data_IF_372937251182
#
_entry.id   IF_372937251182
#
_cell.length_a   1.000
_cell.length_b   1.000
_cell.length_c   1.000
_cell.angle_alpha   90.00
_cell.angle_beta   90.00
_cell.angle_gamma   90.00
#
_symmetry.space_group_name_H-M   'P 1'
#
loop_
_entity.id
_entity.type
_entity.pdbx_description
1 polymer ?
#
# COMPACT_ATOMS: atom_id res chain seq x y z
N UNK A 1 -16.01 -43.45 6.10
CA UNK A 1 -16.36 -42.14 6.95
C UNK A 1 -14.65 -41.59 6.82
N UNK A 2 -14.27 -41.45 5.53
CA UNK A 2 -12.52 -40.73 5.79
C UNK A 2 -12.95 -38.65 6.02
N UNK A 3 -11.98 -39.34 7.03
CA UNK A 3 -12.03 -37.66 8.15
C UNK A 3 -11.42 -36.77 7.03
N UNK A 4 -12.13 -35.66 6.94
CA UNK A 4 -11.70 -34.67 5.98
C UNK A 4 -10.57 -33.74 7.01
N UNK A 5 -9.90 -34.00 6.49
CA UNK A 5 -8.21 -33.17 7.14
C UNK A 5 -9.09 -31.47 6.74
N UNK A 6 -8.94 -30.72 8.54
CA UNK A 6 -8.63 -29.51 8.39
C UNK A 6 -7.70 -29.05 7.40
N UNK A 7 -7.78 -28.05 6.39
CA UNK A 7 -6.99 -27.71 5.88
C UNK A 7 -6.03 -27.02 6.30
N UNK A 8 -4.59 -27.48 6.48
CA UNK A 8 -3.78 -26.43 6.87
C UNK A 8 -3.73 -25.34 6.55
N UNK A 9 -3.82 -24.11 8.05
CA UNK A 9 -3.67 -22.54 7.45
C UNK A 9 -3.12 -21.97 6.30
N UNK A 10 -3.06 -21.17 6.08
CA UNK A 10 -2.89 -20.17 4.67
C UNK A 10 -1.00 -20.08 5.04
N UNK A 11 -0.51 -20.71 3.54
CA UNK A 11 1.58 -21.04 4.35
C UNK A 11 1.92 -19.50 3.50
N UNK A 12 0.73 -19.09 2.95
CA UNK A 12 1.44 -17.74 1.92
C UNK A 12 0.05 -16.82 1.66
N UNK A 13 0.76 -15.48 1.95
CA UNK A 13 -0.25 -14.68 1.48
C UNK A 13 0.86 -13.15 0.77
N UNK A 14 -0.09 -12.63 -0.35
CA UNK A 14 0.73 -11.55 -1.03
C UNK A 14 -0.37 -11.05 -1.54
N UNK A 15 0.20 -9.63 -1.53
CA UNK A 15 -0.31 -8.41 -1.97
C UNK A 15 0.33 -7.47 -2.91
N UNK A 16 -0.56 -6.51 -3.69
CA UNK A 16 0.11 -5.52 -3.60
C UNK A 16 -0.55 -4.13 -3.25
N UNK A 17 0.31 -2.53 -2.84
CA UNK A 17 -0.65 -1.61 -2.31
C UNK A 17 -0.39 -0.27 -3.46
N UNK A 18 -1.00 0.22 -4.15
CA UNK A 18 -0.69 1.46 -4.75
C UNK A 18 -1.14 2.88 -4.16
N UNK A 19 -0.08 3.51 -4.12
CA UNK A 19 -0.70 4.85 -3.47
C UNK A 19 -0.47 6.28 -4.04
N UNK A 20 -1.52 6.98 -4.12
CA UNK A 20 -1.20 8.19 -4.61
C UNK A 20 -2.21 9.18 -4.14
N UNK A 21 -2.02 11.00 -4.13
CA UNK A 21 -2.80 12.12 -4.40
C UNK A 21 -3.78 11.65 -4.82
N UNK A 22 -5.49 11.91 -4.31
CA UNK A 22 -6.75 12.23 -4.53
C UNK A 22 -6.79 13.13 -5.98
N UNK A 23 -6.72 12.93 -6.83
CA UNK A 23 -7.25 14.22 -7.53
C UNK A 23 -8.18 15.33 -7.23
N UNK A 24 -8.19 15.86 -6.28
CA UNK A 24 -9.23 17.00 -6.11
C UNK A 24 -7.89 17.98 -5.59
N UNK A 25 -8.53 19.04 -5.10
CA UNK A 25 -8.18 20.18 -5.20
C UNK A 25 -7.82 20.45 -3.61
N UNK A 26 -8.93 20.38 -2.76
CA UNK A 26 -8.86 20.20 -1.47
C UNK A 26 -9.91 18.37 -0.90
N UNK A 27 -9.02 18.22 0.46
CA UNK A 27 -9.20 17.23 1.64
C UNK A 27 -10.44 17.37 1.39
N UNK A 28 -11.48 16.14 0.71
CA UNK A 28 -12.74 15.39 1.27
C UNK A 28 -13.49 15.51 2.41
N UNK A 29 -14.28 15.87 2.83
CA UNK A 29 -14.99 15.46 4.33
C UNK A 29 -15.00 13.83 4.41
N UNK A 30 -15.82 13.47 5.88
CA UNK A 30 -16.48 12.17 5.28
C UNK A 30 -17.52 12.29 4.72
N UNK A 31 -18.27 12.72 4.40
CA UNK A 31 -19.75 12.11 3.82
C UNK A 31 -19.44 11.82 2.25
N UNK A 32 -18.32 12.76 1.76
CA UNK A 32 -17.61 12.70 0.36
C UNK A 32 -16.93 11.13 0.32
N UNK A 33 -15.40 11.18 1.32
CA UNK A 33 -14.88 10.10 1.46
C UNK A 33 -16.12 8.73 1.66
N UNK A 34 -17.56 8.49 2.17
CA UNK A 34 -18.41 7.82 2.46
C UNK A 34 -18.79 7.43 1.00
N UNK A 35 -18.86 8.78 -0.42
CA UNK A 35 -19.79 8.21 -1.54
C UNK A 35 -18.80 7.93 -2.12
N UNK A 36 -17.37 8.36 -2.05
CA UNK A 36 -16.11 7.85 -3.18
C UNK A 36 -15.74 6.30 -3.02
N UNK A 37 -16.15 5.67 -1.60
CA UNK A 37 -15.49 4.66 -1.03
C UNK A 37 -16.41 3.18 -0.87
N UNK A 38 -18.23 3.86 -1.21
CA UNK A 38 -19.36 3.01 -1.07
C UNK A 38 -19.46 2.04 -2.71
N UNK A 39 -18.15 1.21 -2.59
CA UNK A 39 -18.13 0.38 -3.67
C UNK A 39 -19.03 -0.90 -4.02
N UNK A 40 -19.95 -0.73 -2.84
CA UNK A 40 -20.27 -1.67 -2.80
C UNK A 40 -22.09 -1.43 -2.27
N UNK A 41 -23.50 -1.59 -2.64
CA UNK A 41 -24.86 -1.20 -1.98
C UNK A 41 -24.95 -2.03 -0.56
N UNK A 42 -24.22 -3.18 -0.24
CA UNK A 42 -25.02 -3.78 1.10
C UNK A 42 -23.90 -3.57 2.09
N UNK A 43 -22.26 -3.23 1.70
CA UNK A 43 -21.64 -2.43 3.02
C UNK A 43 -21.09 -1.30 3.01
N UNK A 44 -21.12 -1.27 4.59
CA UNK A 44 -21.13 0.34 4.76
C UNK A 44 -19.18 0.93 4.85
N UNK A 45 -18.90 1.70 4.04
CA UNK A 45 -17.66 2.48 4.44
C UNK A 45 -16.91 2.59 5.98
N UNK A 46 -15.94 2.06 6.25
CA UNK A 46 -15.23 1.80 7.40
C UNK A 46 -14.92 3.51 7.91
N UNK A 47 -14.84 4.05 8.82
CA UNK A 47 -14.50 5.44 9.37
C UNK A 47 -13.89 5.28 10.19
N UNK A 48 -12.67 6.10 10.42
CA UNK A 48 -12.15 6.24 11.77
C UNK A 48 -11.68 7.73 11.73
N UNK A 49 -11.63 8.40 13.20
CA UNK A 49 -11.09 9.96 13.09
C UNK A 49 -9.57 9.74 14.09
N UNK A 50 -9.21 8.71 14.43
CA UNK A 50 -8.10 8.63 15.11
C UNK A 50 -6.77 6.80 14.92
N UNK A 51 -6.06 7.58 14.64
CA UNK A 51 -4.75 9.06 14.95
C UNK A 51 -5.64 9.91 14.14
N UNK A 52 -5.66 9.53 12.82
CA UNK A 52 -5.97 10.61 11.95
C UNK A 52 -7.37 9.66 11.34
N UNK A 53 -8.08 10.59 10.37
CA UNK A 53 -9.19 10.65 9.32
C UNK A 53 -8.48 9.60 8.22
N UNK A 54 -9.41 8.52 8.30
CA UNK A 54 -9.00 7.15 8.20
C UNK A 54 -10.77 6.57 6.88
N UNK A 55 -10.83 6.28 5.93
CA UNK A 55 -11.45 5.99 5.62
C UNK A 55 -11.32 4.24 4.85
N UNK A 56 -12.01 3.54 4.88
CA UNK A 56 -12.21 2.04 4.09
C UNK A 56 -12.88 1.95 3.33
N UNK A 57 -13.24 1.56 2.10
CA UNK A 57 -14.32 0.82 1.35
C UNK A 57 -14.21 -0.60 2.15
N UNK A 58 -15.82 -1.81 1.57
CA UNK A 58 -16.01 -1.98 1.61
C UNK A 58 -15.11 -3.60 0.82
N UNK A 59 -14.49 -4.54 1.51
CA UNK A 59 -13.75 -5.58 0.19
C UNK A 59 -14.61 -5.49 -0.93
N UNK A 60 -13.79 -6.11 -2.13
CA UNK A 60 -14.23 -6.26 -3.55
C UNK A 60 -13.92 -7.09 -3.50
N UNK A 61 -14.58 -8.52 -3.89
CA UNK A 61 -14.03 -9.71 -4.74
C UNK A 61 -13.63 -10.09 -6.10
N UNK A 62 -12.30 -10.32 -6.62
CA UNK A 62 -12.13 -10.88 -8.22
C UNK A 62 -11.95 -12.05 -8.06
N UNK A 63 -13.12 -12.81 -9.20
CA UNK A 63 -12.68 -14.18 -9.00
C UNK A 63 -11.52 -14.61 -10.02
N UNK A 64 -10.72 -15.23 -9.66
CA UNK A 64 -9.22 -16.18 -10.46
C UNK A 64 -9.63 -17.42 -10.37
N UNK A 65 -8.67 -17.79 -11.70
CA UNK A 65 -8.57 -18.50 -11.95
C UNK A 65 -6.93 -18.95 -13.12
N UNK A 66 -6.22 -19.18 -12.79
CA UNK A 66 -5.49 -18.88 -13.40
C UNK A 66 -3.44 -19.41 -13.28
N UNK A 67 -2.19 -18.74 -13.82
CA UNK A 67 -1.24 -19.21 -12.89
C UNK A 67 -1.00 -18.30 -11.89
N UNK A 68 -0.45 -18.20 -10.86
CA UNK A 68 0.47 -17.76 -9.76
C UNK A 68 1.84 -17.17 -10.57
N UNK A 69 2.08 -16.17 -10.54
CA UNK A 69 3.66 -15.81 -11.02
C UNK A 69 4.93 -16.48 -10.20
N UNK A 70 5.64 -17.35 -10.96
CA UNK A 70 6.50 -18.24 -10.76
C UNK A 70 7.97 -18.22 -11.12
N UNK A 71 8.84 -18.08 -10.43
CA UNK A 71 10.41 -17.62 -10.88
C UNK A 71 10.75 -19.38 -11.58
N UNK A 72 10.29 -20.41 -11.71
CA UNK A 72 10.70 -21.85 -11.93
C UNK A 72 9.60 -21.89 -13.46
N UNK A 73 8.39 -21.23 -13.28
CA UNK A 73 7.86 -21.91 -14.86
C UNK A 73 6.73 -22.53 -14.43
N UNK A 74 6.72 -22.51 -12.89
CA UNK A 74 5.76 -24.09 -12.56
C UNK A 74 4.12 -24.18 -13.19
N UNK A 75 3.89 -25.10 -13.78
CA UNK A 75 1.98 -25.16 -14.32
C UNK A 75 1.26 -25.46 -13.48
N UNK A 76 1.85 -24.49 -11.76
CA UNK A 76 0.40 -24.53 -10.68
C UNK A 76 -0.50 -23.36 -11.02
N UNK A 77 -1.91 -24.01 -11.14
CA UNK A 77 -2.77 -23.27 -11.09
C UNK A 77 -3.42 -23.17 -10.02
N UNK A 78 -4.04 -21.51 -9.69
CA UNK A 78 -4.80 -21.36 -8.15
C UNK A 78 -5.95 -20.94 -8.92
N UNK A 79 -7.21 -21.29 -8.31
CA UNK A 79 -8.80 -21.31 -8.03
C UNK A 79 -9.35 -19.68 -7.10
N UNK A 80 -9.55 -19.34 -6.73
CA UNK A 80 -10.11 -18.90 -5.65
C UNK A 80 -10.90 -16.85 -6.18
N UNK A 81 -10.69 -16.23 -4.86
CA UNK A 81 -10.94 -14.95 -4.78
C UNK A 81 -9.62 -13.81 -4.20
N UNK A 82 -9.25 -12.79 -5.01
CA UNK A 82 -8.54 -11.65 -4.55
C UNK A 82 -9.29 -10.67 -4.05
N UNK A 83 -9.21 -10.24 -2.56
CA UNK A 83 -9.81 -8.93 -1.83
C UNK A 83 -9.05 -7.97 -2.61
N UNK A 84 -9.64 -6.74 -3.01
CA UNK A 84 -9.21 -5.54 -3.10
C UNK A 84 -9.70 -5.07 -2.26
N UNK A 85 -9.25 -3.58 -1.54
CA UNK A 85 -10.52 -2.51 -0.75
C UNK A 85 -9.48 -1.09 -1.11
N UNK A 86 -10.00 -0.02 -0.90
CA UNK A 86 -8.96 1.28 -1.38
C UNK A 86 -9.26 2.10 0.11
N UNK A 87 -8.52 2.47 0.50
CA UNK A 87 -8.20 3.43 1.44
C UNK A 87 -7.94 4.81 0.99
N UNK A 88 -8.46 5.82 1.99
CA UNK A 88 -8.57 7.00 2.08
C UNK A 88 -8.06 7.70 3.24
N UNK A 89 -6.71 8.56 3.33
CA UNK A 89 -6.15 9.16 4.43
C UNK A 89 -6.66 10.36 4.59
N UNK A 90 -6.52 10.96 5.07
CA UNK A 90 -6.70 12.66 5.30
C UNK A 90 -8.25 13.18 4.53
N UNK A 91 -8.76 12.96 3.51
CA UNK A 91 -9.48 12.64 2.63
C UNK A 91 -8.55 13.48 1.51
N UNK A 92 -7.36 12.57 1.30
CA UNK A 92 -6.40 13.57 0.56
C UNK A 92 -5.52 12.03 -0.39
N UNK A 93 -4.96 11.32 0.12
CA UNK A 93 -3.83 10.31 -0.34
C UNK A 93 -5.22 9.38 -0.06
N UNK A 94 -5.29 8.47 -1.19
CA UNK A 94 -5.91 7.58 -1.74
C UNK A 94 -4.62 6.31 -2.05
N UNK A 95 -5.09 4.64 -1.27
CA UNK A 95 -4.34 3.89 -1.43
C UNK A 95 -5.58 2.87 -1.90
N UNK A 96 -4.99 1.81 -2.37
CA UNK A 96 -5.82 1.00 -3.66
C UNK A 96 -5.04 -0.64 -2.98
N UNK A 97 -5.17 -1.48 -2.55
CA UNK A 97 -4.59 -2.53 -1.89
C UNK A 97 -5.95 -4.11 -2.71
N UNK A 98 -4.89 -4.76 -2.79
CA UNK A 98 -5.34 -6.01 -3.30
C UNK A 98 -4.27 -7.05 -3.06
N UNK A 99 -4.79 -8.21 -2.58
CA UNK A 99 -3.75 -9.11 -1.75
C UNK A 99 -5.11 -10.61 -1.62
N UNK A 100 -4.00 -11.57 -1.33
CA UNK A 100 -5.05 -13.21 -1.50
C UNK A 100 -4.01 -13.96 -0.44
N UNK A 101 -4.44 -15.36 0.06
CA UNK A 101 -3.64 -15.60 1.22
C UNK A 101 -3.94 -17.38 -0.25
N UNK A 102 -3.15 -18.54 0.42
CA UNK A 102 -3.08 -19.69 0.14
C UNK A 102 -2.53 -20.92 0.55
N UNK A 103 -3.15 -22.17 0.69
CA UNK A 103 -2.86 -22.85 1.46
C UNK A 103 -1.83 -23.97 0.54
N UNK A 104 -0.49 -24.61 1.06
CA UNK A 104 0.12 -25.31 0.26
C UNK A 104 -0.13 -26.40 -0.81
N UNK A 105 -1.43 -26.78 -0.54
CA UNK A 105 -1.98 -27.68 -1.17
C UNK A 105 -3.23 -27.47 -1.21
N UNK A 106 -4.12 -28.23 -2.58
CA UNK A 106 -5.49 -28.36 -2.95
C UNK A 106 -5.46 -29.31 -3.37
N UNK A 107 -7.16 -29.40 -3.75
CA UNK A 107 -7.66 -30.41 -4.63
C UNK A 107 -6.77 -30.85 -6.00
N UNK A 108 -6.40 -32.21 -6.25
CA UNK A 108 -5.79 -32.62 -7.83
C UNK A 108 -6.19 -32.14 -8.23
N UNK A 109 -7.51 -32.05 -8.42
CA UNK A 109 -8.42 -31.43 -9.51
C UNK A 109 -9.39 -29.85 -9.52
N UNK A 110 -9.69 -29.61 -10.40
CA UNK A 110 -10.55 -28.22 -10.20
C UNK A 110 -11.38 -28.97 -10.03
N UNK A 111 -12.46 -27.73 -8.66
CA UNK A 111 -13.83 -28.10 -7.99
C UNK A 111 -14.55 -27.08 -8.90
N UNK A 112 -16.27 -27.11 -8.46
CA UNK A 112 -17.19 -26.18 -8.59
C UNK A 112 -16.64 -24.63 -7.95
N UNK A 113 -17.05 -23.52 -8.44
CA UNK A 113 -16.93 -22.13 -8.17
C UNK A 113 -17.24 -22.23 -6.73
N UNK A 114 -18.71 -22.45 -6.21
CA UNK A 114 -18.98 -22.78 -5.07
C UNK A 114 -18.26 -22.84 -3.92
N UNK A 115 -17.03 -24.01 -3.90
CA UNK A 115 -15.77 -24.68 -3.20
C UNK A 115 -14.85 -23.43 -2.86
N UNK A 116 -14.89 -22.77 -4.29
CA UNK A 116 -14.04 -21.37 -3.88
C UNK A 116 -14.50 -20.31 -2.94
N UNK A 117 -15.71 -19.94 -3.46
CA UNK A 117 -16.44 -18.89 -2.99
C UNK A 117 -17.15 -19.10 -1.25
N UNK A 118 -17.07 -20.20 -1.40
CA UNK A 118 -17.09 -20.09 0.20
C UNK A 118 -15.34 -19.64 1.29
N UNK A 119 -14.62 -19.35 0.60
CA UNK A 119 -13.14 -18.63 1.18
C UNK A 119 -12.94 -17.43 0.43
N UNK A 120 -13.13 -16.15 0.60
CA UNK A 120 -12.99 -15.25 0.82
C UNK A 120 -11.58 -14.66 0.81
N UNK A 121 -10.94 -14.00 -0.32
CA UNK A 121 -9.40 -13.48 -0.28
C UNK A 121 -8.86 -14.74 -0.44
N UNK A 122 -9.00 -16.41 -0.57
CA UNK A 122 -8.36 -17.20 -0.70
C UNK A 122 -7.86 -18.09 -2.08
N UNK A 123 -6.93 -17.87 -2.97
CA UNK A 123 -6.61 -18.48 -3.85
C UNK A 123 -6.28 -20.18 -3.22
N UNK A 124 -7.16 -21.27 -3.61
CA UNK A 124 -6.69 -22.65 -3.64
C UNK A 124 -5.80 -23.57 -4.85
N UNK A 125 -4.88 -23.60 -4.47
CA UNK A 125 -3.82 -24.44 -5.86
C UNK A 125 -4.55 -25.65 -6.35
N UNK A 126 -4.68 -25.70 -7.45
CA UNK A 126 -5.12 -27.35 -8.20
C UNK A 126 -3.57 -28.35 -7.70
N UNK A 127 -3.74 -29.32 -7.07
CA UNK A 127 -2.97 -29.79 -6.57
C UNK A 127 -1.43 -29.44 -5.65
N UNK A 128 -0.18 -29.04 -5.33
CA UNK A 128 0.72 -28.36 -4.55
C UNK A 128 1.54 -27.11 -5.32
N UNK A 129 1.47 -26.35 -4.32
CA UNK A 129 1.55 -24.68 -4.60
C UNK A 129 3.30 -24.86 -4.31
N UNK A 130 4.40 -24.37 -5.11
CA UNK A 130 5.57 -24.40 -4.67
C UNK A 130 5.92 -22.45 -4.47
N UNK A 131 5.65 -22.81 -2.96
CA UNK A 131 5.73 -21.45 -2.05
C UNK A 131 6.66 -20.64 -2.13
N UNK A 132 8.13 -21.18 -2.34
CA UNK A 132 9.71 -20.39 -2.69
C UNK A 132 9.24 -19.87 -4.19
N UNK A 133 9.15 -20.50 -5.31
CA UNK A 133 8.85 -20.37 -6.49
C UNK A 133 7.85 -19.16 -6.45
N UNK A 134 6.71 -19.07 -5.98
CA UNK A 134 5.38 -18.37 -5.78
C UNK A 134 6.05 -16.96 -5.39
N UNK A 135 6.56 -16.82 -4.35
CA UNK A 135 7.14 -16.08 -3.49
C UNK A 135 8.33 -15.04 -4.58
N UNK A 136 9.28 -15.84 -4.36
CA UNK A 136 10.17 -15.35 -5.40
C UNK A 136 9.41 -14.28 -6.67
N UNK A 137 8.37 -15.57 -7.46
CA UNK A 137 7.38 -14.64 -9.00
C UNK A 137 7.22 -13.42 -8.39
N UNK A 138 6.20 -13.36 -7.16
CA UNK A 138 5.37 -12.42 -7.03
C UNK A 138 5.76 -11.21 -6.66
N UNK A 139 7.00 -11.41 -6.30
CA UNK A 139 8.06 -10.14 -6.06
C UNK A 139 9.16 -9.54 -7.16
N UNK A 140 8.98 -10.35 -7.92
CA UNK A 140 9.76 -10.12 -9.30
C UNK A 140 8.90 -9.63 -10.37
N UNK A 141 7.15 -9.85 -10.46
CA UNK A 141 6.52 -9.34 -11.59
C UNK A 141 5.93 -10.49 -12.11
N UNK A 142 4.27 -10.07 -12.85
CA UNK A 142 3.61 -11.02 -13.23
C UNK A 142 4.32 -11.18 -14.80
N UNK A 143 4.68 -12.45 -15.26
CA UNK A 143 4.71 -12.68 -16.39
C UNK A 143 3.13 -12.83 -17.39
N UNK A 144 3.14 -12.87 -18.65
CA UNK A 144 2.16 -13.02 -19.38
C UNK A 144 1.39 -14.18 -18.95
N UNK A 145 0.19 -13.65 -18.97
CA UNK A 145 -0.93 -15.20 -18.34
C UNK A 145 -0.92 -15.00 -16.94
N UNK A 146 -0.30 -14.69 -16.34
CA UNK A 146 0.23 -14.53 -14.67
C UNK A 146 -0.72 -14.15 -13.93
N UNK A 147 -1.50 -14.28 -12.33
CA UNK A 147 -1.67 -13.59 -11.70
C UNK A 147 -1.42 -11.99 -11.61
N UNK A 148 -1.70 -11.09 -12.13
CA UNK A 148 -1.29 -9.50 -11.86
C UNK A 148 -2.73 -9.13 -10.58
N UNK A 149 -2.24 -9.54 -9.57
CA UNK A 149 -2.18 -8.77 -8.11
C UNK A 149 -2.78 -7.19 -8.04
N UNK A 150 -1.40 -6.25 -8.90
CA UNK A 150 -1.36 -5.16 -9.49
C UNK A 150 -2.09 -4.69 -10.14
N UNK A 151 -2.81 -5.54 -10.99
CA UNK A 151 -3.62 -4.39 -12.24
C UNK A 151 -4.88 -4.69 -11.61
N UNK A 152 -5.31 -5.50 -10.21
CA UNK A 152 -6.62 -5.50 -9.68
C UNK A 152 -6.46 -4.12 -9.05
N UNK A 153 -5.65 -4.14 -7.80
CA UNK A 153 -5.15 -3.21 -7.38
C UNK A 153 -5.38 -1.28 -8.19
N UNK A 154 -4.70 -1.54 -9.56
CA UNK A 154 -4.91 -0.12 -10.06
C UNK A 154 -6.14 -0.09 -10.70
N UNK A 155 -7.60 -0.98 -11.22
CA UNK A 155 -8.29 -0.74 -11.42
C UNK A 155 -8.96 -0.53 -10.46
N UNK A 156 -8.91 -0.59 -9.07
CA UNK A 156 -9.73 -0.08 -8.43
C UNK A 156 -9.37 0.52 -8.18
N UNK A 157 -8.29 1.54 -7.72
CA UNK A 157 -7.40 2.82 -7.80
C UNK A 157 -8.43 3.71 -8.89
N UNK A 158 -7.96 3.49 -10.58
CA UNK A 158 -8.65 3.79 -11.35
C UNK A 158 -10.23 3.95 -11.78
N UNK A 159 -10.80 3.19 -10.83
CA UNK A 159 -12.36 3.57 -10.29
C UNK A 159 -12.96 4.42 -9.23
N UNK A 160 -11.98 4.76 -8.55
CA UNK A 160 -12.15 5.78 -7.21
C UNK A 160 -11.67 7.59 -7.85
N UNK A 161 -10.39 7.37 -8.57
CA UNK A 161 -10.20 8.69 -9.21
C UNK A 161 -10.68 9.22 -10.13
N UNK A 162 -11.44 8.27 -11.40
CA UNK A 162 -13.07 8.85 -12.03
C UNK A 162 -14.10 9.17 -11.43
N UNK A 163 -13.75 9.14 -9.85
CA UNK A 163 -15.73 9.91 -9.64
C UNK A 163 -16.01 11.22 -9.71
N UNK A 164 -17.13 11.49 -10.54
CA UNK A 164 -16.86 12.56 -10.88
C UNK A 164 -17.75 14.07 -9.45
N UNK A 165 -17.12 13.05 -8.48
CA UNK A 165 -17.23 14.01 -7.19
C UNK A 165 -15.76 14.83 -6.98
N UNK A 166 -14.87 14.45 -7.84
CA UNK A 166 -13.58 14.89 -7.74
C UNK A 166 -13.31 16.57 -9.13
N UNK A 167 -12.91 17.31 -8.43
CA UNK A 167 -12.45 18.04 -9.21
C UNK A 167 -11.79 18.15 -10.05
N UNK A 168 -10.40 17.20 -9.69
CA UNK A 168 -9.53 16.47 -10.92
C UNK A 168 -8.22 17.69 -11.43
N UNK A 169 -8.23 18.50 -9.99
CA UNK A 169 -7.21 19.22 -9.70
C UNK A 169 -6.17 18.48 -8.44
N UNK A 170 -5.45 19.50 -9.02
CA UNK A 170 -3.72 18.33 -7.25
C UNK A 170 -3.33 19.61 -7.03
N UNK A 171 -3.36 20.14 -5.89
CA UNK A 171 -2.72 21.04 -4.91
C UNK A 171 -1.33 20.84 -5.18
N UNK A 172 -0.19 19.79 -5.41
CA UNK A 172 0.52 19.24 -5.90
C UNK A 172 0.98 18.38 -6.70
N UNK A 173 2.35 18.23 -7.56
CA UNK A 173 3.05 17.23 -8.33
C UNK A 173 3.28 16.29 -7.49
N UNK A 174 2.83 14.83 -7.97
CA UNK A 174 3.43 13.66 -6.65
C UNK A 174 3.89 12.70 -7.46
N UNK A 175 4.50 11.74 -6.83
CA UNK A 175 4.85 10.49 -7.28
C UNK A 175 3.93 9.24 -7.13
N UNK A 176 3.39 8.62 -7.95
CA UNK A 176 2.39 7.02 -7.93
C UNK A 176 3.60 5.64 -6.92
N UNK A 177 3.26 5.50 -6.63
CA UNK A 177 4.22 4.28 -5.51
C UNK A 177 3.27 3.02 -5.48
N UNK A 178 4.44 2.12 -5.87
CA UNK A 178 3.45 0.25 -5.49
C UNK A 178 4.77 -0.10 -4.70
N UNK A 179 3.50 -0.86 -3.66
CA UNK A 179 4.65 -1.76 -2.70
C UNK A 179 4.13 -3.17 -2.98
N UNK A 180 4.92 -4.16 -3.56
CA UNK A 180 4.71 -5.33 -3.47
C UNK A 180 5.06 -6.15 -2.48
N UNK A 181 4.57 -6.96 -1.80
CA UNK A 181 4.79 -7.78 -1.02
C UNK A 181 4.27 -9.35 -0.54
N UNK A 182 5.02 -10.18 0.15
CA UNK A 182 4.78 -11.61 0.17
C UNK A 182 5.11 -11.65 1.82
N UNK A 183 3.97 -13.11 2.51
CA UNK A 183 4.25 -13.32 3.71
C UNK A 183 4.34 -14.42 3.79
N UNK A 184 4.90 -15.10 4.35
CA UNK A 184 4.99 -16.73 4.70
C UNK A 184 5.54 -17.15 6.48
N UNK A 185 4.89 -17.94 6.97
CA UNK A 185 5.14 -18.21 8.29
C UNK A 185 6.31 -18.54 8.56
N UNK A 186 7.15 -17.97 9.97
CA UNK A 186 8.34 -18.32 10.29
C UNK A 186 8.49 -20.31 10.81
N UNK A 187 9.45 -20.92 10.33
CA UNK A 187 9.44 -21.93 10.84
C UNK A 187 9.84 -21.91 12.45
N UNK A 188 9.03 -22.81 13.22
CA UNK A 188 9.77 -23.11 14.39
C UNK A 188 11.00 -22.53 15.30
N UNK A 189 11.05 -21.40 15.96
CA UNK A 189 12.24 -21.18 16.46
C UNK A 189 13.10 -20.57 15.57
N UNK A 190 12.92 -19.70 14.03
CA UNK A 190 12.84 -18.82 13.38
C UNK A 190 12.32 -17.73 14.05
N UNK A 191 13.38 -16.38 14.43
CA UNK A 191 12.62 -14.92 14.19
C UNK A 191 12.14 -15.05 13.23
N UNK A 192 11.05 -13.82 13.11
CA UNK A 192 10.85 -12.68 12.50
C UNK A 192 11.42 -12.09 11.45
N UNK A 193 11.50 -12.37 9.80
CA UNK A 193 12.63 -11.31 9.32
C UNK A 193 11.83 -10.84 8.20
N UNK A 194 12.33 -9.52 8.29
CA UNK A 194 11.90 -8.56 6.89
C UNK A 194 12.92 -8.43 6.00
N UNK A 195 12.22 -8.23 4.62
CA UNK A 195 13.15 -7.67 3.61
C UNK A 195 12.61 -6.78 3.02
N UNK A 196 13.10 -5.48 2.92
CA UNK A 196 12.77 -4.08 1.90
C UNK A 196 13.35 -3.97 1.47
N UNK A 197 13.14 -3.76 -0.22
CA UNK A 197 14.19 -3.51 -0.88
C UNK A 197 13.46 -2.70 -2.13
N UNK A 198 13.66 -1.85 -2.50
CA UNK A 198 13.64 -0.65 -3.46
C UNK A 198 13.97 -0.78 -4.75
N UNK A 199 12.97 -1.37 -5.24
CA UNK A 199 13.01 -2.19 -7.23
C UNK A 199 13.82 -0.47 -8.35
N UNK A 200 13.16 -0.13 -7.79
CA UNK A 200 13.20 1.62 -8.35
C UNK A 200 12.09 2.36 -8.10
N UNK A 201 12.27 3.76 -8.79
CA UNK A 201 11.60 4.77 -8.08
C UNK A 201 9.97 4.76 -7.44
N UNK A 202 9.69 3.93 -8.49
CA UNK A 202 7.80 3.41 -8.04
C UNK A 202 7.62 2.36 -7.64
N UNK A 203 8.45 1.60 -7.36
CA UNK A 203 7.87 -0.06 -7.09
C UNK A 203 8.90 -0.24 -5.89
N UNK A 204 8.69 -0.95 -4.46
CA UNK A 204 9.11 -1.23 -3.50
C UNK A 204 8.30 -3.25 -3.41
N UNK A 205 9.34 -3.71 -2.80
CA UNK A 205 9.14 -5.06 -2.64
C UNK A 205 9.52 -5.63 -0.94
N UNK A 206 8.64 -6.57 -0.39
CA UNK A 206 8.98 -6.26 0.94
C UNK A 206 8.11 -8.09 1.07
N UNK A 207 9.12 -8.66 1.74
CA UNK A 207 8.99 -10.12 1.88
C UNK A 207 9.06 -10.49 3.23
N UNK A 208 7.95 -10.59 3.77
CA UNK A 208 7.93 -11.05 5.47
C UNK A 208 7.99 -12.56 5.84
N UNK A 209 8.62 -13.01 7.05
CA UNK A 209 8.36 -14.11 7.40
C UNK A 209 7.54 -14.18 8.98
N UNK A 210 6.21 -14.12 9.44
CA UNK A 210 5.50 -13.57 10.17
C UNK A 210 5.31 -15.23 10.86
N UNK A 211 5.11 -15.01 12.40
CA UNK A 211 4.10 -15.83 13.00
C UNK A 211 3.31 -16.66 12.61
N UNK A 212 3.05 -18.17 13.06
CA UNK A 212 2.10 -19.00 12.45
C UNK A 212 0.95 -18.23 12.86
N UNK A 213 -0.52 -18.50 12.12
CA UNK A 213 -1.83 -18.00 12.27
C UNK A 213 -1.42 -16.13 11.86
N UNK A 214 -1.20 -15.47 11.60
CA UNK A 214 -1.17 -14.60 11.44
C UNK A 214 -2.28 -14.01 10.33
N UNK A 215 -2.78 -13.29 10.69
CA UNK A 215 -3.83 -13.34 9.76
C UNK A 215 -3.87 -11.99 8.35
N UNK A 216 -3.97 -13.01 7.10
CA UNK A 216 -3.73 -11.85 6.01
C UNK A 216 -3.79 -10.71 6.08
N UNK A 217 -5.13 -9.86 6.68
CA UNK A 217 -5.82 -8.86 6.81
C UNK A 217 -5.40 -8.22 7.27
N UNK A 218 -4.43 -8.38 8.72
CA UNK A 218 -3.80 -7.53 9.44
C UNK A 218 -2.47 -7.50 8.85
N UNK A 219 -1.19 -8.41 7.80
CA UNK A 219 -0.44 -8.18 6.76
C UNK A 219 -0.72 -6.77 5.79
N UNK A 220 -1.99 -7.49 4.99
CA UNK A 220 -2.62 -5.85 4.29
C UNK A 220 -2.07 -4.91 5.05
N UNK A 221 -2.73 -4.80 6.05
CA UNK A 221 -2.46 -3.41 7.11
C UNK A 221 -1.59 -2.90 7.09
N UNK A 222 -0.50 -3.35 7.41
CA UNK A 222 0.98 -3.26 7.88
C UNK A 222 1.64 -3.05 6.37
N UNK A 223 1.13 -3.59 5.53
CA UNK A 223 1.69 -2.61 4.12
C UNK A 223 1.31 -2.06 3.51
N UNK A 224 0.04 -1.61 3.72
CA UNK A 224 -0.77 -0.29 3.09
C UNK A 224 -0.13 1.14 4.46
N UNK A 225 0.17 0.69 5.53
CA UNK A 225 0.93 1.65 6.20
C UNK A 225 2.46 1.90 6.24
N UNK A 226 2.85 0.82 5.68
CA UNK A 226 4.06 1.20 5.14
C UNK A 226 4.22 1.73 3.81
N UNK A 227 2.83 1.42 2.73
CA UNK A 227 3.46 2.02 1.25
C UNK A 227 2.96 3.29 2.01
N UNK A 228 2.04 4.04 2.47
CA UNK A 228 1.81 5.45 2.86
C UNK A 228 2.81 6.36 3.14
N UNK A 229 3.45 5.51 4.11
CA UNK A 229 4.92 6.33 4.72
C UNK A 229 6.10 6.22 3.95
N UNK A 230 6.30 5.45 2.56
CA UNK A 230 7.13 5.43 1.91
C UNK A 230 6.52 6.49 0.58
N UNK A 231 4.99 6.22 0.32
CA UNK A 231 5.10 7.27 -0.88
C UNK A 231 5.05 8.80 0.09
N UNK A 232 5.01 9.08 1.27
CA UNK A 232 5.29 10.21 1.45
C UNK A 232 6.67 10.94 1.99
N UNK A 233 7.70 10.19 2.00
CA UNK A 233 8.90 9.62 1.53
C UNK A 233 9.52 10.23 0.33
N UNK A 234 8.89 9.48 -0.44
CA UNK A 234 9.20 9.94 -1.72
C UNK A 234 8.71 11.06 -2.74
N UNK A 235 7.55 10.96 -2.29
CA UNK A 235 6.56 12.77 -2.65
C UNK A 235 7.55 13.72 -1.91
N UNK A 236 8.30 14.37 -0.63
CA UNK A 236 8.64 15.19 -0.02
C UNK A 236 10.17 15.09 -0.73
N UNK A 237 10.42 14.29 -0.46
CA UNK A 237 12.17 13.63 -1.77
C UNK A 237 12.03 14.19 -2.89
N UNK A 238 11.29 14.01 -3.65
CA UNK A 238 10.54 14.25 -5.31
C UNK A 238 10.86 15.72 -5.35
N UNK A 239 9.92 16.50 -4.56
CA UNK A 239 9.73 17.76 -4.12
C UNK A 239 10.86 18.78 -3.93
N UNK A 240 11.39 18.00 -2.77
CA UNK A 240 12.52 18.73 -2.15
C UNK A 240 13.81 19.43 -3.20
N UNK A 241 14.03 17.91 -4.51
CA UNK A 241 14.95 17.54 -5.11
C UNK A 241 14.70 17.96 -6.19
N UNK A 242 13.63 18.87 -6.99
CA UNK A 242 12.78 19.63 -7.92
C UNK A 242 12.83 20.64 -7.95
N UNK A 243 13.34 21.64 -6.50
CA UNK A 243 13.83 22.86 -5.93
C UNK A 243 15.11 23.21 -6.81
N UNK A 244 14.90 24.50 -7.23
CA UNK A 244 16.25 24.52 -8.29
C UNK A 244 17.09 25.40 -7.23
N UNK A 245 18.59 24.90 -7.52
CA UNK A 245 19.82 25.79 -6.54
C UNK A 245 19.65 26.73 -6.78
N UNK A 246 19.55 27.62 -7.32
CA UNK A 246 19.32 29.15 -7.92
C UNK A 246 18.98 30.35 -7.30
N UNK A 247 19.34 31.57 -7.65
CA UNK A 247 18.15 32.34 -7.18
C UNK A 247 16.88 32.86 -7.54
N UNK A 248 16.36 32.18 -8.04
CA UNK A 248 14.74 32.76 -8.93
C UNK A 248 13.79 31.50 -8.14
N UNK A 249 13.48 32.60 -6.78
CA UNK A 249 12.73 32.26 -5.60
C UNK A 249 11.28 32.36 -6.20
N UNK A 250 10.81 31.95 -7.40
CA UNK A 250 9.51 32.48 -7.52
C UNK A 250 8.57 31.42 -7.01
N UNK A 251 8.47 29.92 -6.97
CA UNK A 251 8.15 28.75 -6.74
C UNK A 251 8.50 28.10 -5.73
N UNK A 252 9.22 28.35 -4.84
CA UNK A 252 9.56 27.32 -3.63
C UNK A 252 8.68 27.56 -2.61
N UNK A 253 8.33 28.57 -2.09
CA UNK A 253 7.68 29.02 -0.81
C UNK A 253 6.30 28.34 -1.09
N UNK A 254 5.85 28.35 -2.05
CA UNK A 254 4.24 27.53 -2.78
C UNK A 254 4.29 26.09 -2.41
N UNK A 255 5.66 25.51 -3.16
CA UNK A 255 5.93 24.07 -3.15
C UNK A 255 6.06 23.63 -1.56
N UNK A 256 6.74 24.14 -0.73
CA UNK A 256 7.06 24.35 0.60
C UNK A 256 5.84 24.47 1.58
N UNK A 257 4.91 25.18 1.22
CA UNK A 257 4.01 25.41 2.01
C UNK A 257 2.78 24.41 1.64
N UNK A 258 2.07 23.96 0.78
CA UNK A 258 1.71 23.04 0.40
C UNK A 258 2.09 21.70 0.83
N UNK A 259 3.57 21.56 0.58
CA UNK A 259 3.83 19.86 1.77
C UNK A 259 3.62 20.12 3.12
N UNK A 260 3.92 21.51 3.87
CA UNK A 260 3.61 21.32 4.97
C UNK A 260 1.97 21.48 5.12
N UNK A 261 1.37 22.05 4.37
CA UNK A 261 -0.24 22.08 4.71
C UNK A 261 -0.96 21.06 4.47
N UNK A 262 -0.37 19.92 3.42
CA UNK A 262 -1.23 19.42 2.73
C UNK A 262 -0.82 17.49 3.23
N UNK A 263 0.69 17.32 3.22
CA UNK A 263 1.29 16.18 3.62
C UNK A 263 1.88 16.13 4.87
N UNK A 264 2.73 16.97 5.79
CA UNK A 264 3.97 16.38 6.75
C UNK A 264 2.41 16.04 8.08
N UNK A 265 1.78 16.13 8.20
CA UNK A 265 0.97 15.95 9.35
C UNK A 265 0.34 14.61 9.20
N UNK A 266 0.53 13.71 7.81
CA UNK A 266 -0.01 12.30 8.16
C UNK A 266 1.13 11.20 8.38
N UNK A 267 2.06 11.79 8.80
CA UNK A 267 3.08 10.91 9.12
C UNK A 267 3.25 10.61 10.42
N UNK A 268 2.47 9.10 10.37
CA UNK A 268 1.91 8.95 12.06
C UNK A 268 2.04 7.27 12.38
N UNK A 269 3.32 6.49 12.16
CA UNK A 269 3.74 5.25 11.61
C UNK A 269 2.84 4.27 12.74
N UNK A 270 2.35 3.48 12.27
CA UNK A 270 1.32 1.98 13.23
C UNK A 270 0.11 2.81 13.64
N UNK A 271 -0.24 3.86 12.83
CA UNK A 271 -1.76 4.35 13.38
C UNK A 271 -2.61 3.50 12.99
N UNK A 272 -2.41 2.72 11.92
CA UNK A 272 -3.59 1.78 11.22
C UNK A 272 -3.59 0.34 11.64
N UNK A 273 -1.66 0.08 11.96
CA UNK A 273 -1.41 -1.21 12.25
C UNK A 273 -1.93 -2.20 13.25
N UNK A 274 -2.20 -3.26 13.19
CA UNK A 274 -2.72 -3.88 14.31
C UNK A 274 -1.69 -4.53 15.39
N UNK A 275 -1.81 -4.38 16.42
CA UNK A 275 -0.69 -4.23 17.28
C UNK A 275 -0.08 -5.14 17.85
N UNK A 276 -0.59 -6.43 17.11
CA UNK A 276 0.11 -8.08 16.98
C UNK A 276 1.28 -7.73 16.20
N UNK A 277 1.31 -6.82 14.94
CA UNK A 277 2.61 -6.65 14.23
C UNK A 277 3.43 -4.83 14.24
N UNK A 278 3.48 -4.61 15.51
CA UNK A 278 3.74 -3.02 16.25
C UNK A 278 5.55 -3.37 15.50
N UNK A 279 6.02 -4.59 16.35
CA UNK A 279 7.52 -5.28 16.24
C UNK A 279 7.82 -5.17 14.82
N UNK A 280 6.91 -6.32 14.28
CA UNK A 280 7.53 -6.18 12.62
C UNK A 280 7.41 -4.96 11.63
N UNK A 281 6.80 -4.16 12.21
CA UNK A 281 6.94 -2.55 11.18
C UNK A 281 8.12 -1.99 12.04
N UNK A 282 8.24 -1.81 13.31
CA UNK A 282 9.31 -1.05 13.80
C UNK A 282 10.79 -2.00 13.25
N UNK A 283 10.68 -3.49 12.78
CA UNK A 283 11.85 -3.92 12.41
C UNK A 283 12.10 -3.99 10.92
N UNK A 284 10.79 -3.36 10.43
CA UNK A 284 10.59 -2.42 9.21
C UNK A 284 11.34 -1.59 8.59
N UNK A 285 10.74 -0.74 10.28
CA UNK A 285 11.40 0.98 9.64
C UNK A 285 12.89 0.69 10.43
N UNK A 286 13.78 0.44 11.08
CA UNK A 286 14.97 -0.13 11.43
C UNK A 286 15.50 -0.30 9.89
N UNK A 287 15.02 -1.33 9.29
CA UNK A 287 15.73 -1.64 7.89
C UNK A 287 15.47 -0.48 6.53
N UNK A 288 14.49 -0.30 6.60
CA UNK A 288 14.33 0.83 5.52
C UNK A 288 14.23 2.46 6.04
N UNK A 289 15.11 2.58 7.38
CA UNK A 289 15.30 3.72 7.76
C UNK A 289 14.31 4.95 7.64
N UNK A 290 13.05 4.51 7.51
CA UNK A 290 11.73 5.55 7.09
C UNK A 290 11.71 6.81 7.70
N UNK A 291 11.67 6.73 9.40
CA UNK A 291 11.68 7.45 10.45
C UNK A 291 12.63 8.38 10.34
N UNK A 292 13.73 7.97 10.33
CA UNK A 292 15.53 8.25 10.31
C UNK A 292 15.39 9.34 8.83
N UNK A 293 15.19 9.05 7.76
CA UNK A 293 14.90 9.35 6.78
C UNK A 293 14.07 11.01 6.82
N UNK A 294 12.80 10.60 7.15
CA UNK A 294 11.60 11.58 7.80
C UNK A 294 12.32 12.73 8.47
N UNK A 295 12.88 12.62 9.78
CA UNK A 295 13.17 13.16 10.59
C UNK A 295 14.38 14.57 10.24
N UNK A 296 15.25 14.04 8.86
CA UNK A 296 16.31 14.40 8.02
C UNK A 296 15.39 15.36 7.19
N UNK A 297 14.44 15.22 6.54
CA UNK A 297 13.75 15.79 5.72
C UNK A 297 12.88 17.22 5.89
N UNK A 298 12.28 16.63 7.52
CA UNK A 298 11.57 17.61 8.02
C UNK A 298 12.49 18.68 8.77
N UNK A 299 13.95 18.49 9.05
CA UNK A 299 14.96 18.56 9.55
C UNK A 299 15.44 20.22 8.37
N UNK A 300 15.34 19.85 6.90
CA UNK A 300 16.16 20.24 5.57
C UNK A 300 14.76 21.53 5.50
N UNK A 301 13.10 20.84 5.44
CA UNK A 301 12.19 21.93 4.89
C UNK A 301 12.74 22.99 6.13
N UNK A 302 12.22 22.45 7.58
CA UNK A 302 12.64 23.74 8.84
C UNK A 302 13.71 25.01 8.51
N UNK A 303 14.57 24.51 7.88
CA UNK A 303 15.92 24.78 7.68
C UNK A 303 15.65 26.20 6.35
N UNK A 304 14.93 25.39 5.24
CA UNK A 304 14.68 25.95 4.07
C UNK A 304 13.71 27.26 4.76
N UNK A 305 12.89 27.05 5.21
CA UNK A 305 11.98 27.97 5.80
C UNK A 305 12.07 29.24 6.57
N UNK A 306 13.35 29.09 7.51
CA UNK A 306 14.03 29.90 8.25
C UNK A 306 15.14 30.85 7.42
N UNK A 307 15.45 30.21 6.53
CA UNK A 307 16.26 31.20 5.54
C UNK A 307 15.60 31.88 4.98
N UNK A 308 14.64 31.40 4.86
CA UNK A 308 14.05 32.51 3.76
C UNK A 308 13.06 33.55 4.74
N UNK A 309 12.94 33.65 6.01
CA UNK A 309 12.55 34.42 6.87
C UNK A 309 13.28 35.38 7.25
N UNK A 310 14.92 34.75 7.09
CA UNK A 310 15.95 35.66 7.41
C UNK A 310 15.73 36.87 6.29
N UNK A 311 15.80 36.00 5.10
CA UNK A 311 16.28 36.49 3.72
C UNK A 311 15.04 37.81 3.31
N UNK A 312 13.83 37.37 3.38
CA UNK A 312 13.02 38.31 3.27
C UNK A 312 12.89 39.48 4.34
N UNK A 313 13.13 39.48 5.58
CA UNK A 313 13.68 40.62 6.38
C UNK A 313 15.10 41.88 6.05
N UNK A 314 15.91 40.94 5.10
CA UNK A 314 16.91 41.98 4.91
C UNK A 314 17.01 42.36 3.77
N UNK A 315 15.86 42.13 2.69
CA UNK A 315 15.30 42.91 1.34
C UNK A 315 14.67 43.98 2.01
N UNK A 316 15.30 45.36 1.39
CA UNK A 316 15.06 46.76 1.67
C UNK A 316 13.83 46.53 0.88
N UNK A 317 12.46 47.39 1.28
CA UNK A 317 11.27 47.77 0.50
C UNK A 317 12.04 48.81 -0.77
N UNK A 318 12.47 48.26 -1.82
CA UNK A 318 12.98 49.52 -3.17
C UNK A 318 11.49 49.55 -3.67
N UNK A 319 11.08 51.29 -2.69
CA UNK A 319 9.52 51.60 -3.38
C UNK A 319 9.69 52.76 -2.43
N UNK A 320 10.32 54.04 -2.66
CA UNK A 320 10.30 55.85 -2.77
C UNK A 320 10.80 55.91 -3.91
#
# INVERSE_FOLDING_TARGET
MGGLGTPSGPVLACGEVRTRLLPTSHAVDERTAERLLRLRTDERVRLSRHPNRYAVSPGLLTGVDCRPPSVTGARSRVVGTVTARAVLVEGRVLQSSAHFSAPASGPDRRRPWGHYLGRPGCLIPVGRLPVRSVTEGFLAGPGPHELDVGSIAESLMARVCRHRILDFDLPLTTVNTSLRWTAVPAVEGEVTSVLFTKADDGLRTVALRLPHGTAPAAVAGLCEDLALHDWLLTTVAYALDGLPAGHEDSGLPEVLRSLVDHLLHLWMPRGHVDRTLHTVWEELDEHAGCSRQWNVMGQRIRDQLVLRAVRSRHQPSAGD
#
